data_IF_630604885361
#
_entry.id   IF_630604885361
#
_cell.length_a   1.000
_cell.length_b   1.000
_cell.length_c   1.000
_cell.angle_alpha   90.00
_cell.angle_beta   90.00
_cell.angle_gamma   90.00
#
_symmetry.space_group_name_H-M   'P 1'
#
loop_
_entity.id
_entity.type
_entity.pdbx_description
1 polymer ?
#
# COMPACT_ATOMS: atom_id res chain seq x y z
N UNK A 1 -23.31 -43.98 -3.66
CA UNK A 1 -22.09 -43.45 -2.50
C UNK A 1 -21.35 -43.07 -3.35
N UNK A 2 -20.57 -43.39 -4.26
CA UNK A 2 -19.57 -42.39 -5.22
C UNK A 2 -19.99 -41.04 -5.69
N UNK A 3 -20.86 -41.11 -6.22
CA UNK A 3 -21.52 -40.28 -7.03
C UNK A 3 -22.33 -38.85 -5.76
N UNK A 4 -22.74 -39.42 -4.55
CA UNK A 4 -22.67 -38.04 -3.84
C UNK A 4 -21.17 -37.66 -3.30
N UNK A 5 -20.63 -38.28 -2.89
CA UNK A 5 -19.25 -37.84 -2.42
C UNK A 5 -18.43 -36.86 -3.59
N UNK A 6 -18.80 -37.00 -4.65
CA UNK A 6 -18.52 -35.80 -6.18
C UNK A 6 -19.28 -34.43 -5.70
N UNK A 7 -20.42 -34.86 -5.22
CA UNK A 7 -21.83 -33.84 -5.43
C UNK A 7 -21.54 -32.90 -4.43
N UNK A 8 -20.96 -33.90 -3.38
CA UNK A 8 -20.22 -32.67 -1.80
C UNK A 8 -18.70 -32.18 -2.18
N UNK A 9 -18.01 -32.79 -2.78
CA UNK A 9 -16.66 -32.24 -3.57
C UNK A 9 -16.95 -30.67 -4.26
N UNK A 10 -18.18 -30.99 -5.40
CA UNK A 10 -18.27 -29.81 -6.56
C UNK A 10 -18.83 -28.48 -5.68
N UNK A 11 -20.01 -29.04 -4.58
CA UNK A 11 -20.38 -28.05 -3.86
C UNK A 11 -19.37 -27.15 -2.37
N UNK A 12 -18.54 -27.73 -2.35
CA UNK A 12 -17.38 -27.74 -1.26
C UNK A 12 -16.60 -26.35 -2.47
N UNK A 13 -16.24 -27.22 -3.46
CA UNK A 13 -14.82 -26.22 -4.50
C UNK A 13 -15.83 -24.93 -4.78
N UNK A 14 -17.09 -25.73 -4.95
CA UNK A 14 -18.04 -23.76 -5.74
C UNK A 14 -18.06 -22.72 -4.03
N UNK A 15 -18.70 -23.38 -2.99
CA UNK A 15 -18.34 -22.74 -2.04
C UNK A 15 -16.76 -22.06 -1.90
N UNK A 16 -15.75 -22.53 -1.95
CA UNK A 16 -14.18 -21.96 -1.58
C UNK A 16 -14.13 -21.01 -2.41
N UNK A 17 -14.73 -21.01 -4.00
CA UNK A 17 -14.36 -20.32 -4.86
C UNK A 17 -15.09 -18.84 -4.72
N UNK A 18 -16.12 -18.82 -3.66
CA UNK A 18 -16.95 -17.61 -3.24
C UNK A 18 -16.10 -16.78 -2.03
N UNK A 19 -15.77 -17.43 -1.65
CA UNK A 19 -15.25 -16.79 -0.17
C UNK A 19 -13.97 -15.75 -0.72
N UNK A 20 -13.11 -16.68 -1.87
CA UNK A 20 -12.49 -15.18 -2.32
C UNK A 20 -12.50 -13.87 -3.29
N UNK A 21 -13.47 -13.97 -3.36
CA UNK A 21 -14.14 -12.60 -4.11
C UNK A 21 -14.97 -11.55 -3.19
N UNK A 22 -14.59 -11.28 -1.47
CA UNK A 22 -15.21 -10.85 -0.70
C UNK A 22 -14.81 -9.22 -0.66
N UNK A 23 -13.67 -8.72 -1.01
CA UNK A 23 -12.92 -8.00 -1.09
C UNK A 23 -13.63 -6.80 -2.31
N UNK A 24 -14.78 -6.05 -2.00
CA UNK A 24 -15.25 -4.90 -2.70
C UNK A 24 -14.43 -4.03 -2.37
N UNK A 25 -13.35 -3.59 -3.02
CA UNK A 25 -12.37 -2.13 -2.74
C UNK A 25 -13.42 -1.32 -2.20
N UNK A 26 -14.74 -0.61 -1.74
CA UNK A 26 -15.50 0.36 -1.56
C UNK A 26 -15.53 1.01 0.11
N UNK A 27 -14.50 0.30 0.69
CA UNK A 27 -14.10 0.89 2.36
C UNK A 27 -12.55 1.14 2.21
N UNK A 28 -11.49 0.74 1.04
CA UNK A 28 -10.71 1.28 1.67
C UNK A 28 -9.74 2.31 0.83
N UNK A 29 -9.14 2.62 1.37
CA UNK A 29 -8.25 4.08 1.00
C UNK A 29 -7.04 3.81 0.38
N UNK A 30 -7.14 3.49 -0.56
CA UNK A 30 -5.09 2.89 -0.35
C UNK A 30 -4.38 4.28 -1.81
N UNK A 31 -2.90 4.96 -1.20
CA UNK A 31 -2.50 5.86 -1.25
C UNK A 31 -1.33 5.49 -2.13
N UNK A 32 -0.65 5.78 -3.02
CA UNK A 32 0.33 5.67 -3.81
C UNK A 32 1.56 6.41 -3.47
N UNK A 33 2.06 6.76 -2.50
CA UNK A 33 3.21 7.77 -2.51
C UNK A 33 4.45 7.76 -3.53
N UNK A 34 4.41 9.32 -3.82
CA UNK A 34 4.80 9.59 -5.00
C UNK A 34 4.61 9.64 -6.61
N UNK A 35 3.49 8.88 -6.83
CA UNK A 35 2.81 8.87 -7.89
C UNK A 35 2.55 10.41 -7.95
N UNK A 36 2.85 10.79 -9.30
CA UNK A 36 2.92 12.14 -9.78
C UNK A 36 2.14 12.13 -11.43
N UNK A 37 2.59 11.20 -11.95
CA UNK A 37 2.16 11.03 -13.33
C UNK A 37 0.73 11.28 -13.71
N UNK A 38 -0.25 10.73 -12.78
CA UNK A 38 -1.82 10.29 -12.94
C UNK A 38 -2.13 10.16 -11.39
N UNK A 39 -3.74 10.99 -11.48
CA UNK A 39 -4.43 10.97 -10.44
C UNK A 39 -4.31 9.71 -9.30
N UNK A 40 -4.57 8.81 -10.54
CA UNK A 40 -5.24 7.26 -9.71
C UNK A 40 -4.89 6.20 -11.19
N UNK A 41 -5.22 5.00 -10.23
CA UNK A 41 -5.11 4.33 -10.84
C UNK A 41 -6.10 2.56 -10.31
N UNK A 42 -6.19 1.52 -11.04
CA UNK A 42 -6.30 0.27 -10.46
C UNK A 42 -5.30 -0.80 -10.50
N UNK A 43 -4.74 -1.10 -9.84
CA UNK A 43 -3.98 -2.46 -9.95
C UNK A 43 -4.64 -3.25 -10.38
N UNK A 44 -4.19 -4.04 -11.64
CA UNK A 44 -4.55 -4.80 -12.71
C UNK A 44 -4.40 -6.56 -11.90
N UNK A 45 -3.76 -6.58 -10.72
CA UNK A 45 -3.11 -7.81 -10.18
C UNK A 45 -3.88 -8.22 -9.30
N UNK A 46 -4.17 -7.00 -7.95
CA UNK A 46 -5.03 -6.78 -7.08
C UNK A 46 -6.77 -5.99 -7.08
N UNK A 47 -6.39 -5.32 -8.03
CA UNK A 47 -7.90 -4.94 -8.41
C UNK A 47 -8.54 -3.91 -7.20
N UNK A 48 -7.22 -3.20 -6.58
CA UNK A 48 -6.74 -2.26 -5.49
C UNK A 48 -6.86 -0.55 -6.58
N UNK A 49 -7.73 0.05 -6.39
CA UNK A 49 -7.53 1.34 -6.93
C UNK A 49 -6.75 2.32 -5.85
N UNK A 50 -5.45 2.82 -6.29
CA UNK A 50 -4.99 3.56 -5.63
C UNK A 50 -4.76 5.04 -6.10
N UNK A 51 -4.70 6.20 -4.91
CA UNK A 51 -5.17 7.53 -5.60
C UNK A 51 -3.38 8.12 -5.05
N UNK A 52 -3.37 9.13 -6.38
CA UNK A 52 -1.74 10.11 -5.63
C UNK A 52 -1.52 10.56 -4.59
N UNK A 53 -0.47 10.26 -3.69
CA UNK A 53 -0.39 10.73 -2.42
C UNK A 53 -0.15 12.67 -2.31
N UNK A 54 -0.62 13.56 -3.62
CA UNK A 54 0.09 15.05 -4.05
C UNK A 54 -1.51 15.51 -2.94
N UNK A 55 -2.37 15.07 -2.75
CA UNK A 55 -3.74 15.52 -1.64
C UNK A 55 -3.51 15.01 -0.33
N UNK A 56 -2.54 14.41 0.43
CA UNK A 56 -2.63 13.46 1.46
C UNK A 56 -0.97 14.22 2.50
N UNK A 57 0.04 14.78 1.57
CA UNK A 57 1.02 14.98 2.69
C UNK A 57 1.45 16.90 1.82
N UNK A 58 2.40 17.44 2.37
CA UNK A 58 2.66 18.89 2.13
C UNK A 58 3.83 19.26 1.87
N UNK A 59 4.44 17.84 1.74
CA UNK A 59 6.35 17.95 1.26
C UNK A 59 6.92 16.35 0.87
N UNK A 60 8.18 16.76 1.04
CA UNK A 60 9.51 15.40 0.22
C UNK A 60 9.39 15.33 -0.85
N UNK A 61 10.22 14.21 -1.61
CA UNK A 61 10.05 14.68 -3.05
C UNK A 61 9.93 13.01 -3.76
N UNK A 62 8.90 13.38 -4.83
CA UNK A 62 9.00 12.32 -5.06
C UNK A 62 9.96 11.77 -6.22
N UNK A 63 10.16 10.52 -6.04
CA UNK A 63 11.29 9.63 -7.08
C UNK A 63 10.71 8.07 -7.53
N UNK A 64 11.05 7.91 -8.85
CA UNK A 64 11.27 6.88 -9.16
C UNK A 64 11.75 6.20 -9.19
N UNK A 65 11.28 4.70 -8.61
CA UNK A 65 12.77 3.79 -8.03
C UNK A 65 13.43 3.28 -9.39
N UNK A 66 15.10 3.00 -9.04
CA UNK A 66 15.68 2.28 -10.04
C UNK A 66 15.71 1.12 -10.64
N UNK A 67 15.35 1.10 -11.97
CA UNK A 67 14.93 0.40 -12.97
C UNK A 67 15.10 -0.99 -12.61
N UNK A 68 16.43 -1.19 -12.12
CA UNK A 68 16.59 -2.57 -11.79
C UNK A 68 15.61 -3.43 -10.42
N UNK A 69 15.20 -2.58 -9.97
CA UNK A 69 14.14 -2.98 -9.06
C UNK A 69 12.79 -3.25 -9.12
N UNK A 70 12.15 -2.44 -10.05
CA UNK A 70 11.15 -2.51 -10.42
C UNK A 70 10.44 -4.07 -10.87
N UNK A 71 10.90 -4.79 -11.79
CA UNK A 71 10.80 -6.15 -12.05
C UNK A 71 10.73 -6.54 -10.75
N UNK A 72 10.72 -6.34 -9.93
CA UNK A 72 10.94 -7.37 -8.69
C UNK A 72 9.86 -6.83 -7.52
N UNK A 73 9.21 -5.55 -7.67
CA UNK A 73 8.49 -4.84 -7.04
C UNK A 73 7.32 -4.63 -7.62
N UNK A 74 5.89 -4.62 -6.76
CA UNK A 74 4.91 -4.36 -7.13
C UNK A 74 4.40 -3.01 -7.40
N UNK A 75 3.36 -2.59 -8.46
CA UNK A 75 3.08 -1.43 -9.32
C UNK A 75 3.14 0.19 -8.43
N UNK A 76 2.79 -0.22 -6.92
CA UNK A 76 2.85 1.18 -5.99
C UNK A 76 3.98 0.94 -5.59
N UNK A 77 5.09 0.29 -5.39
CA UNK A 77 6.89 0.97 -5.29
C UNK A 77 7.34 1.42 -6.49
N UNK A 78 6.61 1.29 -7.68
CA UNK A 78 7.62 1.87 -8.33
C UNK A 78 8.00 3.40 -8.60
N UNK A 79 7.07 4.33 -8.00
CA UNK A 79 7.64 5.22 -7.08
C UNK A 79 7.73 5.55 -5.70
N UNK A 80 8.26 6.00 -4.95
CA UNK A 80 8.45 6.45 -3.82
C UNK A 80 8.51 8.09 -3.76
N UNK A 81 7.83 8.50 -2.11
CA UNK A 81 7.98 9.21 -1.66
C UNK A 81 9.06 9.39 -0.31
N UNK A 82 10.29 10.27 -0.96
CA UNK A 82 11.27 10.39 0.14
C UNK A 82 11.08 11.85 1.09
N UNK A 83 11.67 11.35 2.35
CA UNK A 83 11.48 12.89 3.17
C UNK A 83 12.70 13.20 4.08
N UNK A 84 13.96 13.72 2.75
CA UNK A 84 15.63 14.42 3.16
C UNK A 84 15.68 15.23 4.27
N UNK A 85 14.61 16.27 4.13
CA UNK A 85 14.96 17.49 5.15
C UNK A 85 13.84 17.33 5.91
N UNK A 86 14.54 18.13 7.12
CA UNK A 86 13.21 18.25 8.30
C UNK A 86 12.83 17.02 9.33
N UNK A 87 12.14 17.33 10.22
CA UNK A 87 12.33 16.12 11.55
C UNK A 87 11.21 15.47 11.41
N UNK A 88 10.21 15.91 10.77
CA UNK A 88 8.81 15.31 10.72
C UNK A 88 7.92 15.77 9.56
N UNK A 89 7.17 14.87 9.07
CA UNK A 89 6.94 14.68 7.68
C UNK A 89 5.04 14.18 8.37
N UNK A 90 4.02 14.62 7.47
CA UNK A 90 2.65 14.39 8.10
C UNK A 90 1.91 13.63 7.02
N UNK A 91 1.30 12.71 6.62
CA UNK A 91 -0.16 12.04 5.72
C UNK A 91 -0.96 12.61 6.87
N UNK A 92 -1.81 13.24 5.86
CA UNK A 92 -3.38 13.73 6.53
C UNK A 92 -3.97 12.95 5.80
N UNK A 93 -4.96 11.89 6.81
CA UNK A 93 -5.63 10.86 6.27
C UNK A 93 -7.21 11.06 6.95
N UNK A 94 -7.67 11.29 5.61
CA UNK A 94 -9.50 11.65 5.87
C UNK A 94 -9.77 10.51 6.68
N UNK A 95 -10.27 10.54 7.97
CA UNK A 95 -11.72 9.57 8.51
C UNK A 95 -13.05 9.99 7.82
N UNK A 96 -13.27 8.08 7.66
CA UNK A 96 -14.65 8.14 7.51
C UNK A 96 -16.35 8.34 8.28
N UNK A 97 -15.77 9.34 9.37
CA UNK A 97 -16.61 9.50 10.62
C UNK A 97 -16.31 8.94 11.94
N UNK A 98 -16.55 9.59 12.90
CA UNK A 98 -15.59 9.35 14.17
C UNK A 98 -16.22 8.08 14.51
N UNK A 99 -15.30 7.10 16.00
CA UNK A 99 -15.64 6.08 16.14
C UNK A 99 -15.23 4.70 15.54
N UNK A 100 -15.08 4.78 14.45
CA UNK A 100 -14.62 3.75 13.52
C UNK A 100 -13.28 3.65 13.82
N UNK A 101 -13.13 1.44 13.84
CA UNK A 101 -11.50 1.45 13.70
C UNK A 101 -11.50 1.24 12.30
N UNK A 102 -9.81 1.52 12.16
CA UNK A 102 -9.11 1.44 10.91
C UNK A 102 -7.79 0.26 11.20
N UNK A 103 -7.92 -0.34 9.66
CA UNK A 103 -6.85 -1.16 9.68
C UNK A 103 -5.73 -0.24 9.12
N UNK A 104 -4.63 0.53 10.01
CA UNK A 104 -3.42 1.34 8.76
C UNK A 104 -2.52 0.06 8.57
N UNK A 105 -1.74 0.43 7.49
CA UNK A 105 -0.52 -0.29 6.62
C UNK A 105 0.26 0.65 5.95
N UNK A 106 0.96 1.08 6.50
CA UNK A 106 2.19 1.51 5.87
C UNK A 106 3.17 0.69 5.21
N UNK A 107 3.65 0.87 3.67
CA UNK A 107 4.82 0.12 3.25
C UNK A 107 5.72 0.95 2.91
N UNK A 108 6.83 0.66 2.69
CA UNK A 108 8.37 1.12 2.73
C UNK A 108 9.12 0.53 1.46
N UNK A 109 9.82 1.16 0.79
CA UNK A 109 10.66 0.82 -0.25
C UNK A 109 11.80 1.51 -0.46
N UNK A 110 13.24 1.39 -0.91
CA UNK A 110 13.96 1.96 -1.16
C UNK A 110 14.29 2.08 -2.61
N UNK A 111 14.82 1.05 -3.17
CA UNK A 111 14.74 0.88 -4.51
C UNK A 111 15.98 1.70 -4.92
N UNK A 112 16.55 1.95 -4.54
CA UNK A 112 18.03 3.26 -5.13
C UNK A 112 17.43 3.95 -5.67
N UNK A 113 16.42 5.16 -4.89
CA UNK A 113 16.05 6.32 -5.81
C UNK A 113 16.65 6.87 -6.12
N UNK A 114 18.37 7.50 -5.01
CA UNK A 114 18.55 8.48 -4.93
C UNK A 114 20.23 8.03 -5.30
N UNK A 115 20.42 6.56 -5.96
CA UNK A 115 21.94 6.33 -6.09
C UNK A 115 22.56 5.85 -4.71
N UNK A 116 22.09 6.31 -3.56
CA UNK A 116 22.88 6.11 -2.01
C UNK A 116 23.36 4.52 -2.05
N UNK A 117 24.35 4.45 -1.17
CA UNK A 117 24.55 2.75 -0.58
C UNK A 117 24.22 3.29 0.95
N UNK A 118 23.32 4.01 1.26
CA UNK A 118 22.97 4.17 2.53
C UNK A 118 21.16 3.90 2.46
N UNK A 119 20.96 3.13 3.42
CA UNK A 119 19.54 2.82 3.45
C UNK A 119 18.97 3.81 4.78
N UNK A 120 17.65 4.73 4.85
CA UNK A 120 17.33 5.86 5.21
C UNK A 120 16.78 4.81 6.82
N UNK A 121 16.63 5.17 8.15
CA UNK A 121 15.93 4.29 9.39
C UNK A 121 15.16 6.04 9.85
N UNK A 122 13.94 5.80 10.41
CA UNK A 122 13.14 6.75 10.65
C UNK A 122 11.89 5.82 11.92
N UNK A 123 11.52 6.68 12.66
CA UNK A 123 10.25 6.76 13.36
C UNK A 123 8.97 6.85 12.27
N UNK A 124 7.89 6.19 12.63
CA UNK A 124 6.56 6.14 12.73
C UNK A 124 5.72 6.63 13.45
N UNK A 125 4.83 7.98 13.55
CA UNK A 125 3.69 8.03 14.51
C UNK A 125 2.35 7.91 13.54
N UNK A 126 1.31 7.41 14.73
CA UNK A 126 0.11 7.69 14.43
C UNK A 126 -0.59 8.90 15.34
N UNK A 127 -0.86 9.86 15.12
CA UNK A 127 -1.35 11.11 15.29
C UNK A 127 0.06 11.84 16.36
N UNK A 128 0.12 11.51 17.99
CA UNK A 128 1.28 11.88 18.59
C UNK A 128 1.65 10.75 19.00
N UNK A 129 1.44 9.83 18.98
CA UNK A 129 1.70 8.50 19.36
C UNK A 129 2.99 7.45 18.73
N UNK A 130 3.74 7.05 19.19
CA UNK A 130 4.98 5.89 18.43
C UNK A 130 3.82 4.90 18.30
N UNK A 131 4.83 4.78 16.91
CA UNK A 131 4.06 3.69 16.16
C UNK A 131 5.30 2.52 16.17
N UNK A 132 6.15 2.73 15.33
CA UNK A 132 7.66 2.06 15.63
C UNK A 132 8.34 2.32 14.89
N UNK A 133 9.75 1.77 14.52
CA UNK A 133 10.75 2.00 13.41
C UNK A 133 10.87 1.22 12.25
N UNK A 134 11.34 2.11 11.25
CA UNK A 134 11.62 1.51 10.29
C UNK A 134 13.05 1.22 9.83
N UNK A 135 13.39 0.80 9.94
CA UNK A 135 14.87 -0.21 9.34
C UNK A 135 14.92 -1.02 8.09
N UNK A 136 15.47 -1.16 7.22
CA UNK A 136 15.63 -1.80 6.24
C UNK A 136 16.86 -3.17 6.38
N UNK A 137 15.98 -4.37 5.98
CA UNK A 137 17.03 -5.14 5.77
C UNK A 137 17.51 -5.75 4.44
#
# INVERSE_FOLDING_TARGET
>A
MKGYFLLVIFQLSLILSIIVRAQNPSGFVSIDCGLVDEPSYTDETTDISYSSDVNFTDGGVSYSVSSTYKPSLARQFWNVRSFPDGTRHCYTLVSQGSGNKYLVRARFAYGSYDGKESLPEFDIYIGEKWWGSVVFE
#
